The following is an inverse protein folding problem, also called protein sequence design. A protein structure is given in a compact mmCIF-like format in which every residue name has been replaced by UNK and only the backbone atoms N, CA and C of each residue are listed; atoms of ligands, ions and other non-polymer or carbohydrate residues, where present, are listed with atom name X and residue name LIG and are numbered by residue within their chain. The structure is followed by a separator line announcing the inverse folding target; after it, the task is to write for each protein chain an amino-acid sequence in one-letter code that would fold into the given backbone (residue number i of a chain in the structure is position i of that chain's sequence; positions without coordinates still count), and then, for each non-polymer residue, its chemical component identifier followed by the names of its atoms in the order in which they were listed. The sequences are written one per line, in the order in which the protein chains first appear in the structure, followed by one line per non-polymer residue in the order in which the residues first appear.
data_IF_569645561388
#
_entry.id   IF_569645561388
#
_cell.length_a   1.000
_cell.length_b   1.000
_cell.length_c   1.000
_cell.angle_alpha   90.00
_cell.angle_beta   90.00
_cell.angle_gamma   90.00
#
_symmetry.space_group_name_H-M   'P 1'
#
loop_
_entity.id
_entity.type
_entity.pdbx_description
1 polymer ?
#
# COMPACT_ATOMS: atom_id res chain seq x y z
N UNK A 1 -8.61 -12.25 -28.65
CA UNK A 1 -7.59 -11.41 -29.46
C UNK A 1 -7.96 -10.30 -28.07
N UNK A 2 -6.99 -10.57 -27.14
CA UNK A 2 -7.15 -9.25 -25.84
C UNK A 2 -6.84 -7.99 -26.47
N UNK A 3 -8.02 -7.67 -26.05
CA UNK A 3 -7.90 -5.67 -25.92
C UNK A 3 -7.51 -4.92 -24.70
N UNK A 4 -6.57 -5.87 -24.09
CA UNK A 4 -6.19 -5.43 -22.72
C UNK A 4 -4.81 -5.07 -22.79
N UNK A 5 -3.63 -4.25 -23.60
CA UNK A 5 -3.15 -3.73 -24.21
C UNK A 5 -2.31 -2.38 -23.43
N UNK A 6 -1.24 -2.12 -23.42
CA UNK A 6 -0.74 -1.09 -22.46
C UNK A 6 -1.17 -0.07 -23.30
N UNK A 7 -2.04 1.51 -22.93
CA UNK A 7 -1.96 2.97 -23.34
C UNK A 7 -0.96 3.27 -22.98
N UNK A 8 0.29 3.64 -23.68
CA UNK A 8 1.80 4.59 -23.57
C UNK A 8 1.27 5.96 -23.77
N UNK A 9 1.64 7.02 -23.04
CA UNK A 9 2.86 6.81 -21.92
C UNK A 9 2.12 6.63 -20.49
N UNK A 10 0.52 6.31 -20.59
CA UNK A 10 0.17 6.17 -18.99
C UNK A 10 0.05 4.80 -18.46
N UNK A 11 0.10 4.12 -19.33
CA UNK A 11 0.46 2.58 -18.85
C UNK A 11 -0.95 2.07 -18.36
N UNK A 12 -1.94 2.84 -19.36
CA UNK A 12 -3.47 2.03 -18.66
C UNK A 12 -3.93 1.17 -19.63
N UNK A 13 -5.02 0.41 -19.51
CA UNK A 13 -4.90 -0.75 -19.77
C UNK A 13 -6.22 -0.09 -20.91
N UNK A 14 -5.80 -0.64 -22.60
CA UNK A 14 -6.60 0.14 -23.60
C UNK A 14 -8.85 -0.79 -23.25
N UNK A 15 -8.36 -1.59 -22.54
CA UNK A 15 -9.77 -1.85 -22.94
C UNK A 15 -10.27 -2.09 -21.28
N UNK A 16 -10.07 -1.69 -20.52
CA UNK A 16 -10.94 -1.14 -19.49
C UNK A 16 -10.39 -0.13 -18.16
N UNK A 17 -9.86 0.93 -19.17
CA UNK A 17 -8.18 2.20 -18.43
C UNK A 17 -8.18 2.12 -16.90
N UNK A 18 -7.88 0.85 -16.83
CA UNK A 18 -7.38 0.51 -15.22
C UNK A 18 -6.13 0.00 -15.55
N UNK A 19 -5.02 0.52 -14.40
CA UNK A 19 -3.75 0.32 -14.43
C UNK A 19 -3.00 -0.94 -15.43
N UNK A 20 -2.28 -1.01 -16.41
CA UNK A 20 -1.88 -1.95 -17.57
C UNK A 20 -0.34 -2.22 -15.94
N UNK A 21 -0.60 -3.54 -15.78
CA UNK A 21 -1.51 -5.19 -16.39
C UNK A 21 -2.47 -4.92 -15.47
N UNK A 22 -3.69 -4.88 -16.14
CA UNK A 22 -4.74 -4.88 -15.61
C UNK A 22 -5.00 -6.35 -14.89
N UNK A 23 -6.52 -6.72 -14.23
CA UNK A 23 -6.68 -8.04 -13.46
C UNK A 23 -7.32 -9.17 -14.82
N UNK A 24 -7.83 -8.63 -15.85
CA UNK A 24 -7.97 -9.42 -16.97
C UNK A 24 -6.57 -9.70 -17.73
N UNK A 25 -5.99 -8.87 -18.07
CA UNK A 25 -4.35 -9.10 -18.87
C UNK A 25 -3.64 -9.72 -17.90
N UNK A 26 -3.48 -9.73 -16.80
CA UNK A 26 -2.46 -10.36 -15.95
C UNK A 26 -3.16 -12.31 -15.84
N UNK A 27 -4.56 -12.33 -15.72
CA UNK A 27 -5.25 -13.48 -16.14
C UNK A 27 -4.83 -14.66 -17.90
N UNK A 28 -4.63 -13.72 -18.80
CA UNK A 28 -4.67 -13.64 -19.94
C UNK A 28 -2.92 -13.89 -20.07
N UNK A 29 -2.55 -13.31 -19.13
CA UNK A 29 -0.74 -13.95 -19.30
C UNK A 29 -0.06 -14.97 -18.98
N UNK A 30 -0.98 -15.19 -17.91
CA UNK A 30 -1.06 -16.34 -17.08
C UNK A 30 -1.39 -17.59 -17.54
N UNK A 31 -2.31 -17.40 -18.46
CA UNK A 31 -2.68 -18.47 -18.94
C UNK A 31 -1.61 -18.28 -20.78
N UNK A 32 -1.63 -17.82 -20.97
CA UNK A 32 -0.34 -17.53 -22.51
C UNK A 32 1.11 -18.24 -22.48
N UNK A 33 1.06 -17.70 -21.04
CA UNK A 33 2.56 -17.93 -20.68
C UNK A 33 2.42 -19.38 -19.33
N UNK A 34 1.87 -20.69 -19.36
CA UNK A 34 1.21 -21.60 -18.60
C UNK A 34 2.32 -22.23 -19.13
N UNK A 35 3.28 -22.56 -18.02
CA UNK A 35 4.27 -23.42 -17.67
C UNK A 35 5.85 -22.74 -18.42
N UNK A 36 5.79 -21.55 -18.47
CA UNK A 36 7.00 -20.78 -18.75
C UNK A 36 6.73 -19.77 -18.07
N UNK A 37 7.11 -19.39 -16.45
CA UNK A 37 6.68 -18.69 -15.65
C UNK A 37 8.41 -17.63 -15.46
N UNK A 38 9.18 -18.17 -16.38
CA UNK A 38 10.65 -17.35 -16.33
C UNK A 38 10.24 -16.20 -17.41
N UNK A 39 9.62 -16.87 -18.82
CA UNK A 39 9.47 -16.36 -19.54
C UNK A 39 8.51 -15.00 -19.38
N UNK A 40 7.43 -15.33 -18.99
CA UNK A 40 6.43 -14.24 -18.01
C UNK A 40 7.25 -13.51 -17.39
N UNK A 41 8.25 -13.57 -16.20
CA UNK A 41 8.57 -12.56 -15.51
C UNK A 41 9.67 -11.70 -16.35
N UNK A 42 10.02 -12.22 -17.13
CA UNK A 42 11.45 -11.62 -18.23
C UNK A 42 10.11 -10.33 -19.24
N UNK A 43 9.75 -11.50 -19.55
CA UNK A 43 8.48 -10.34 -20.42
C UNK A 43 8.25 -8.66 -19.54
N UNK A 44 7.24 -9.32 -18.26
CA UNK A 44 6.94 -7.87 -17.26
C UNK A 44 8.07 -7.23 -16.57
N UNK A 45 9.57 -7.60 -16.95
CA UNK A 45 10.69 -6.89 -16.54
C UNK A 45 11.11 -6.05 -17.90
N UNK A 46 10.28 -6.46 -18.93
CA UNK A 46 10.98 -5.72 -20.01
C UNK A 46 9.73 -4.55 -20.21
N UNK A 47 9.05 -4.69 -19.76
CA UNK A 47 7.69 -3.67 -19.58
C UNK A 47 8.00 -2.41 -18.55
N UNK A 48 8.07 -3.17 -17.47
CA UNK A 48 9.07 -2.21 -16.59
C UNK A 48 10.02 -1.28 -16.68
N UNK A 49 10.88 -1.61 -16.94
CA UNK A 49 11.83 -0.74 -17.68
C UNK A 49 11.45 -0.12 -18.55
N UNK A 50 10.68 -0.57 -19.59
CA UNK A 50 9.76 0.88 -20.52
C UNK A 50 9.01 1.71 -19.75
N UNK A 51 8.38 1.20 -18.20
CA UNK A 51 7.66 2.18 -17.94
C UNK A 51 8.26 2.99 -16.93
N UNK A 52 9.38 2.82 -16.11
CA UNK A 52 9.80 3.50 -15.23
C UNK A 52 10.12 4.99 -16.19
N UNK A 53 10.43 5.09 -17.08
CA UNK A 53 10.83 6.77 -17.20
C UNK A 53 9.85 7.45 -18.04
N UNK A 54 8.13 6.63 -18.19
CA UNK A 54 7.16 7.72 -18.83
C UNK A 54 6.03 7.38 -16.75
N UNK A 55 6.87 6.77 -16.09
CA UNK A 55 6.22 6.59 -14.84
C UNK A 55 7.33 7.41 -13.83
N UNK A 56 7.66 8.59 -14.01
CA UNK A 56 9.21 8.63 -12.71
C UNK A 56 8.77 9.46 -11.67
N UNK A 57 7.38 10.22 -11.84
CA UNK A 57 6.64 10.52 -10.54
C UNK A 57 5.74 9.26 -9.73
N UNK A 58 6.32 8.06 -10.15
CA UNK A 58 5.61 6.65 -9.28
C UNK A 58 6.99 6.52 -9.15
N UNK A 59 7.24 5.80 -7.22
CA UNK A 59 8.20 5.34 -6.68
C UNK A 59 8.63 4.03 -7.75
N UNK A 60 9.35 3.56 -7.58
CA UNK A 60 10.29 2.18 -8.39
C UNK A 60 9.33 0.87 -7.46
N UNK A 61 9.39 0.95 -6.06
CA UNK A 61 9.21 -0.12 -5.36
C UNK A 61 7.57 -0.22 -5.95
N UNK A 62 6.47 0.29 -6.20
CA UNK A 62 5.38 0.51 -6.78
C UNK A 62 5.28 0.12 -8.10
N UNK A 63 6.20 0.31 -8.80
CA UNK A 63 6.57 -0.17 -10.51
C UNK A 63 6.36 -1.26 -10.11
N UNK A 64 7.73 -1.92 -9.44
CA UNK A 64 7.82 -3.33 -9.43
C UNK A 64 7.04 -3.98 -8.57
N UNK A 65 6.02 -3.59 -7.44
CA UNK A 65 4.71 -4.49 -7.12
C UNK A 65 4.13 -4.35 -8.45
N UNK A 66 3.49 -3.36 -9.02
CA UNK A 66 2.49 -3.35 -10.54
C UNK A 66 2.73 -4.40 -11.38
N UNK A 67 4.01 -4.57 -11.85
CA UNK A 67 4.81 -5.48 -12.66
C UNK A 67 4.38 -6.51 -12.07
N UNK A 68 5.32 -7.09 -11.10
CA UNK A 68 6.28 -8.20 -10.92
C UNK A 68 5.87 -8.68 -9.55
N UNK A 69 5.34 -8.06 -8.57
CA UNK A 69 4.90 -8.41 -7.52
C UNK A 69 3.46 -9.48 -7.46
N UNK A 70 3.29 -9.62 -8.21
CA UNK A 70 1.49 -11.07 -8.25
C UNK A 70 2.24 -12.31 -9.08
N UNK A 71 3.61 -12.05 -9.82
CA UNK A 71 4.01 -13.13 -10.58
C UNK A 71 4.24 -14.16 -9.23
N UNK A 72 4.53 -14.40 -8.16
CA UNK A 72 4.76 -15.61 -6.98
C UNK A 72 3.07 -15.31 -6.69
N UNK A 73 2.00 -15.10 -6.21
CA UNK A 73 0.65 -15.73 -5.90
C UNK A 73 -0.18 -14.95 -6.90
N UNK A 74 -0.49 -15.88 -8.18
CA UNK A 74 -1.58 -15.60 -9.18
C UNK A 74 -2.81 -15.56 -8.54
N UNK A 75 -3.38 -16.16 -7.18
CA UNK A 75 -4.47 -16.60 -6.61
C UNK A 75 -4.71 -15.60 -5.65
N UNK A 76 -3.83 -14.28 -5.42
CA UNK A 76 -4.22 -13.56 -4.49
C UNK A 76 -4.61 -12.21 -5.14
N UNK A 77 -5.42 -11.55 -4.73
CA UNK A 77 -5.58 -10.76 -5.18
C UNK A 77 -4.51 -9.45 -4.47
N UNK A 78 -3.66 -9.01 -5.44
CA UNK A 78 -2.95 -7.36 -5.39
C UNK A 78 -3.77 -6.73 -3.85
N UNK A 79 -3.12 -5.95 -3.08
CA UNK A 79 -3.83 -4.73 -2.34
C UNK A 79 -3.56 -3.54 -3.95
N UNK A 80 -4.24 -3.52 -4.38
CA UNK A 80 -5.20 -2.62 -4.94
C UNK A 80 -4.46 -1.38 -6.03
N UNK A 81 -4.47 -0.32 -6.18
CA UNK A 81 -4.01 0.32 -7.16
C UNK A 81 -3.18 1.33 -5.97
N UNK A 82 -2.55 2.29 -6.53
CA UNK A 82 -1.18 3.25 -6.01
C UNK A 82 -2.82 4.04 -5.16
N UNK A 83 -3.90 4.12 -5.79
CA UNK A 83 -4.88 4.84 -5.34
C UNK A 83 -5.32 4.37 -3.94
N UNK A 84 -5.54 3.11 -4.17
CA UNK A 84 -6.06 2.09 -2.62
C UNK A 84 -5.17 1.95 -1.57
N UNK A 85 -3.86 1.72 -1.53
CA UNK A 85 -2.98 1.59 -1.15
C UNK A 85 -3.06 2.87 -0.24
N UNK A 86 -3.16 4.10 -1.01
CA UNK A 86 -3.21 5.66 -0.66
C UNK A 86 -4.16 5.98 0.20
N UNK A 87 -5.17 5.14 -0.21
CA UNK A 87 -6.89 5.36 0.68
C UNK A 87 -7.11 4.27 1.74
N UNK A 88 -6.53 3.44 1.84
CA UNK A 88 -6.15 2.41 2.76
C UNK A 88 -5.30 2.71 4.11
N UNK A 89 -4.21 3.26 3.60
CA UNK A 89 -3.15 4.45 4.55
C UNK A 89 -4.04 5.37 4.90
N UNK A 90 -4.46 6.04 4.33
CA UNK A 90 -5.57 7.32 4.89
C UNK A 90 -6.67 7.31 5.79
N UNK A 91 -7.41 5.97 5.41
CA UNK A 91 -8.14 4.90 6.33
C UNK A 91 -7.90 4.64 7.24
N UNK A 92 -6.99 4.06 7.27
CA UNK A 92 -5.87 3.68 8.63
C UNK A 92 -5.43 4.69 9.80
N UNK A 93 -4.76 5.77 9.01
CA UNK A 93 -4.82 6.93 9.49
C UNK A 93 -5.35 7.66 10.39
N UNK A 94 -6.64 7.78 9.58
CA UNK A 94 -7.89 8.62 10.36
C UNK A 94 -8.76 7.69 11.14
N UNK A 95 -8.76 6.49 11.38
CA UNK A 95 -9.30 5.40 11.79
C UNK A 95 -8.35 5.71 13.11
N UNK A 96 -7.13 5.48 13.27
CA UNK A 96 -6.15 5.65 14.23
C UNK A 96 -5.66 6.79 14.93
N UNK A 97 -6.46 8.31 14.12
CA UNK A 97 -5.78 9.34 14.94
C UNK A 97 -6.54 9.46 16.28
N UNK A 98 -5.58 9.93 17.09
CA UNK A 98 -5.31 10.60 18.25
C UNK A 98 -6.91 11.29 18.82
N UNK A 99 -7.78 10.40 19.94
CA UNK A 99 -8.67 11.08 20.37
C UNK A 99 -8.57 11.88 21.49
N UNK A 100 -9.29 13.03 21.56
CA UNK A 100 -8.66 13.88 22.31
C UNK A 100 -8.14 13.76 23.93
N UNK A 101 -7.97 12.93 24.04
CA UNK A 101 -7.75 11.78 25.52
C UNK A 101 -6.27 11.54 24.81
N UNK A 102 -5.37 11.18 24.02
CA UNK A 102 -4.12 11.20 23.68
C UNK A 102 -4.05 9.79 23.49
N UNK A 103 -5.19 8.96 23.08
CA UNK A 103 -4.82 7.72 23.11
C UNK A 103 -5.68 7.31 21.64
N UNK A 104 -5.46 6.07 20.58
CA UNK A 104 -6.06 5.50 19.47
C UNK A 104 -7.49 5.11 19.63
N UNK A 105 -8.58 5.33 19.18
CA UNK A 105 -9.66 4.87 19.58
C UNK A 105 -9.96 3.39 19.19
N UNK A 106 -8.98 2.97 18.59
CA UNK A 106 -9.33 1.33 18.16
C UNK A 106 -8.62 0.49 19.13
N UNK A 107 -7.73 0.98 19.49
CA UNK A 107 -6.45 -0.17 20.15
C UNK A 107 -6.75 0.31 21.58
N UNK A 108 -6.84 1.11 21.92
CA UNK A 108 -6.52 2.28 23.46
C UNK A 108 -5.34 2.50 24.04
N UNK A 109 -4.07 2.27 22.71
CA UNK A 109 -3.06 2.21 23.36
C UNK A 109 -2.23 4.15 23.21
N UNK A 110 -1.70 4.68 24.61
CA UNK A 110 -1.38 5.93 24.46
C UNK A 110 -0.18 5.79 24.09
N UNK A 111 0.66 5.24 23.48
CA UNK A 111 2.26 4.99 23.64
C UNK A 111 2.53 4.77 22.23
N UNK A 112 2.27 2.89 21.53
CA UNK A 112 2.11 2.88 20.35
C UNK A 112 1.28 1.99 19.88
N UNK A 113 0.73 2.70 18.52
CA UNK A 113 -0.53 2.14 18.38
C UNK A 113 0.54 1.20 17.17
N UNK A 114 -0.13 -0.18 17.17
CA UNK A 114 0.05 -1.00 16.12
C UNK A 114 -0.99 -0.86 15.08
N UNK A 115 -0.54 -1.03 13.86
CA UNK A 115 -1.18 -0.64 12.41
C UNK A 115 -1.38 -2.54 11.70
N UNK A 116 -2.15 -3.26 11.00
CA UNK A 116 -2.27 -4.29 10.27
C UNK A 116 -2.65 -3.36 8.37
N UNK A 117 -1.64 -3.25 7.94
CA UNK A 117 -1.42 -2.67 6.08
C UNK A 117 -2.40 -3.93 5.34
N UNK A 118 -2.41 -5.17 5.87
CA UNK A 118 -3.18 -6.09 5.65
C UNK A 118 -3.15 -7.34 6.71
N UNK A 119 -4.63 -7.78 6.61
CA UNK A 119 -5.20 -8.57 8.05
C UNK A 119 -4.34 -9.80 7.85
N UNK A 120 -3.79 -10.44 7.05
CA UNK A 120 -2.76 -11.27 7.63
C UNK A 120 -1.30 -11.22 7.65
N UNK A 121 -0.58 -9.77 7.58
CA UNK A 121 0.71 -9.44 7.61
C UNK A 121 1.13 -9.20 8.91
N UNK A 122 2.71 -8.84 9.21
CA UNK A 122 2.71 -8.46 10.67
C UNK A 122 2.43 -7.08 10.57
N UNK A 123 2.57 -6.74 11.74
CA UNK A 123 1.96 -5.25 12.49
C UNK A 123 3.23 -4.71 12.40
N UNK A 124 3.02 -3.44 12.23
CA UNK A 124 3.89 -2.29 12.19
C UNK A 124 3.78 -1.41 13.36
N UNK A 125 5.09 -0.73 13.86
CA UNK A 125 4.82 0.27 15.02
C UNK A 125 4.53 0.96 14.45
N UNK A 126 3.46 2.25 14.62
CA UNK A 126 3.47 3.73 14.16
C UNK A 126 3.58 4.54 14.81
N UNK A 127 5.06 5.58 15.13
CA UNK A 127 5.20 6.18 16.55
C UNK A 127 4.17 7.02 16.62
N UNK A 128 3.51 7.28 17.22
CA UNK A 128 2.55 7.98 17.90
C UNK A 128 2.43 9.79 17.86
N UNK A 129 2.73 11.11 17.51
CA UNK A 129 3.63 12.06 18.40
C UNK A 129 2.66 11.77 19.55
N UNK A 130 3.80 11.80 20.84
CA UNK A 130 3.67 11.71 22.13
C UNK A 130 2.83 13.18 22.22
N UNK A 131 1.48 12.70 22.90
CA UNK A 131 0.81 13.70 23.29
C UNK A 131 1.66 14.57 24.54
N UNK A 132 2.25 15.72 24.08
CA UNK A 132 2.78 16.61 25.66
C UNK A 132 2.00 16.58 26.37
N UNK A 133 1.44 15.61 27.34
CA UNK A 133 0.78 15.85 28.61
C UNK A 133 1.51 16.45 29.58
N UNK A 134 1.20 17.62 29.32
CA UNK A 134 1.83 18.62 31.09
C UNK A 134 1.42 17.85 32.00
N UNK A 135 2.88 17.39 32.59
CA UNK A 135 1.91 16.60 33.77
C UNK A 135 1.73 18.05 34.90
N UNK A 136 -0.17 18.16 34.74
CA UNK A 136 -0.43 18.66 35.87
C UNK A 136 0.06 18.15 37.39
N UNK A 137 1.33 18.18 37.99
CA UNK A 137 1.52 18.09 39.27
C UNK A 137 0.54 19.06 39.79
N UNK A 138 -0.81 18.64 40.33
CA UNK A 138 -1.32 19.02 41.30
C UNK A 138 -0.93 18.09 42.51
N UNK A 139 0.40 18.76 43.34
CA UNK A 139 0.69 18.16 44.57
C UNK A 139 1.42 19.18 45.57
N UNK A 140 -0.10 20.25 46.57
CA UNK A 140 0.84 20.30 47.66
C UNK A 140 1.54 21.36 48.24
N UNK A 141 1.27 22.49 48.13
CA UNK A 141 2.31 23.46 49.47
C UNK A 141 2.06 22.55 50.74
N UNK A 142 2.83 22.61 51.72
CA UNK A 142 2.47 22.93 53.07
C UNK A 142 3.00 24.25 53.66
N UNK A 143 1.94 24.94 54.13
CA UNK A 143 2.11 26.32 54.45
C UNK A 143 2.95 25.89 55.99
N UNK A 144 3.78 26.46 56.41
CA UNK A 144 4.19 26.25 58.04
C UNK A 144 5.02 27.88 58.04
N UNK A 145 4.39 28.31 58.80
CA UNK A 145 4.56 29.58 59.71
C UNK A 145 6.21 29.79 60.21
#
# INVERSE_FOLDING_TARGET
MSWHNPLRPYWTCTGCDADWPCPTKRRELFAEYQGAMISLSIYLASQLVEAAPELDYIPAGWLHNRFLGWIRHPAEPLPHSATDVLVSTYDLVTEHTIDHQGCCPTCGDPDTCWVRINPAGPAIAVPLPRSTSTTHRADGAPATS
#
